data_IF_150553327616
#
_entry.id   IF_150553327616
#
_cell.length_a   1.000
_cell.length_b   1.000
_cell.length_c   1.000
_cell.angle_alpha   90.00
_cell.angle_beta   90.00
_cell.angle_gamma   90.00
#
_symmetry.space_group_name_H-M   'P 1'
#
loop_
_entity.id
_entity.type
_entity.pdbx_description
1 polymer ?
#
# COMPACT_ATOMS: atom_id res chain seq x y z
N UNK A 1 6.95 14.04 13.78
CA UNK A 1 8.08 13.95 13.26
C UNK A 1 8.08 12.55 12.43
N UNK A 2 7.66 12.06 11.50
CA UNK A 2 7.73 11.13 10.62
C UNK A 2 8.99 10.82 10.17
N UNK A 3 9.86 10.84 10.02
CA UNK A 3 11.62 10.35 9.64
C UNK A 3 11.23 9.07 9.01
N UNK A 4 10.75 8.51 7.79
CA UNK A 4 11.34 7.19 7.20
C UNK A 4 12.35 7.33 7.10
N UNK A 5 12.91 6.13 8.00
CA UNK A 5 14.22 5.61 8.21
C UNK A 5 14.67 5.49 6.69
N UNK A 6 16.11 5.90 6.15
CA UNK A 6 16.64 5.39 5.30
C UNK A 6 16.85 4.13 4.76
N UNK A 7 16.53 3.03 5.53
CA UNK A 7 16.69 1.68 5.46
C UNK A 7 15.65 1.61 4.65
N UNK A 8 14.10 1.77 4.65
CA UNK A 8 13.25 1.52 3.33
C UNK A 8 13.12 1.95 2.61
N UNK A 9 14.18 2.59 1.87
CA UNK A 9 14.40 3.01 0.62
C UNK A 9 15.32 2.25 -0.39
N UNK A 10 16.04 1.29 0.14
CA UNK A 10 16.67 0.71 -0.12
C UNK A 10 16.14 -0.24 -1.27
N UNK A 11 14.85 -0.75 -1.31
CA UNK A 11 14.17 -1.88 -2.36
C UNK A 11 13.33 -0.45 -3.42
N UNK A 12 13.05 0.52 -3.37
CA UNK A 12 12.28 1.78 -3.69
C UNK A 12 12.57 1.42 -4.96
N UNK A 13 12.69 0.84 -6.64
CA UNK A 13 12.37 1.59 -7.56
C UNK A 13 12.15 2.62 -8.16
N UNK A 14 13.06 3.25 -9.02
CA UNK A 14 12.65 4.38 -9.24
C UNK A 14 11.49 5.30 -9.83
N UNK A 15 10.65 4.36 -10.52
CA UNK A 15 9.32 4.18 -10.87
C UNK A 15 8.18 4.45 -9.84
N UNK A 16 8.62 4.11 -8.51
CA UNK A 16 7.59 4.29 -7.42
C UNK A 16 8.28 5.46 -6.69
N UNK A 17 9.62 5.96 -6.62
CA UNK A 17 9.99 7.58 -6.02
C UNK A 17 9.39 8.13 -6.80
N UNK A 18 9.34 8.16 -8.05
CA UNK A 18 8.27 9.45 -8.77
C UNK A 18 7.17 8.80 -8.51
N UNK A 19 6.31 7.97 -7.97
CA UNK A 19 4.82 7.69 -7.39
C UNK A 19 4.63 8.71 -6.30
N UNK A 20 5.68 8.33 -5.14
CA UNK A 20 5.70 8.89 -4.11
C UNK A 20 5.92 10.53 -3.82
N UNK A 21 6.52 10.94 -5.11
CA UNK A 21 6.44 12.78 -5.47
C UNK A 21 5.30 13.32 -5.51
N UNK A 22 4.35 12.41 -6.55
CA UNK A 22 3.13 13.44 -7.16
C UNK A 22 2.20 13.34 -6.44
N UNK A 23 1.85 13.10 -4.85
CA UNK A 23 0.51 13.66 -4.33
C UNK A 23 1.06 14.99 -3.94
N UNK A 24 2.13 15.41 -3.72
CA UNK A 24 2.74 17.12 -3.94
C UNK A 24 1.05 18.29 -4.91
N UNK A 25 0.98 17.41 -5.87
CA UNK A 25 0.87 18.06 -7.25
C UNK A 25 -1.00 17.93 -6.54
N UNK A 26 -1.19 16.82 -6.23
CA UNK A 26 -3.00 16.52 -6.01
C UNK A 26 -3.37 17.36 -4.83
N UNK A 27 -2.43 17.79 -3.77
CA UNK A 27 -2.69 18.14 -2.72
C UNK A 27 -2.69 20.21 -3.20
N UNK A 28 -2.57 20.20 -4.21
CA UNK A 28 -2.51 21.56 -4.89
C UNK A 28 -4.11 22.03 -5.28
N UNK A 29 -4.70 20.30 -5.64
CA UNK A 29 -6.07 20.56 -6.04
C UNK A 29 -7.45 20.61 -4.95
N UNK A 30 -6.78 19.80 -3.93
CA UNK A 30 -7.63 19.52 -2.94
C UNK A 30 -6.94 19.71 -1.40
N UNK A 31 -6.35 20.69 -1.17
CA UNK A 31 -5.32 20.77 0.18
C UNK A 31 -5.96 20.46 1.43
N UNK A 32 -6.95 20.11 1.73
CA UNK A 32 -7.85 19.61 3.47
C UNK A 32 -7.47 18.18 2.97
N UNK A 33 -6.98 17.40 2.10
CA UNK A 33 -6.77 15.91 2.37
C UNK A 33 -5.34 15.38 1.46
N UNK A 34 -5.00 14.29 1.93
CA UNK A 34 -3.83 14.03 1.68
C UNK A 34 -4.24 12.48 0.87
N UNK A 35 -4.12 12.91 -0.35
CA UNK A 35 -4.61 11.51 -1.37
C UNK A 35 -3.99 10.38 -1.15
N UNK A 36 -4.33 9.34 -1.90
CA UNK A 36 -3.82 8.06 -1.78
C UNK A 36 -2.81 8.40 -3.22
N UNK A 37 -1.69 7.73 -3.43
CA UNK A 37 -0.69 7.95 -4.77
C UNK A 37 -1.44 7.96 -5.91
N UNK A 38 -2.55 6.52 -5.69
CA UNK A 38 -3.06 6.32 -6.78
C UNK A 38 -3.88 7.03 -7.89
N UNK A 39 -4.33 8.08 -7.18
CA UNK A 39 -5.53 8.80 -7.76
C UNK A 39 -4.29 9.77 -8.91
N UNK A 40 -2.99 9.71 -8.96
CA UNK A 40 -2.06 9.84 -10.04
C UNK A 40 -2.69 9.38 -11.54
N UNK A 41 -3.35 8.40 -11.54
CA UNK A 41 -3.51 7.68 -12.70
C UNK A 41 -5.17 7.99 -13.27
N UNK A 42 -5.80 8.54 -12.34
CA UNK A 42 -7.19 9.17 -12.49
C UNK A 42 -7.08 11.15 -12.99
N UNK A 43 -6.44 11.53 -11.42
CA UNK A 43 -6.04 13.43 -11.83
C UNK A 43 -5.12 13.27 -12.76
N UNK A 44 -4.49 12.92 -13.32
CA UNK A 44 -3.07 13.17 -14.37
C UNK A 44 -2.68 12.12 -15.37
N UNK A 45 -3.58 11.42 -16.30
CA UNK A 45 -3.82 10.24 -16.79
C UNK A 45 -2.31 10.79 -17.83
N UNK A 46 -2.88 11.64 -18.86
CA UNK A 46 -2.11 12.14 -19.86
C UNK A 46 -0.21 12.03 -19.51
N UNK A 47 -0.07 12.95 -18.17
CA UNK A 47 1.17 12.93 -17.54
C UNK A 47 2.20 11.37 -17.49
N UNK A 48 1.05 10.57 -16.75
CA UNK A 48 1.53 9.15 -16.54
C UNK A 48 1.93 8.29 -18.31
N UNK A 49 1.05 8.70 -19.10
CA UNK A 49 1.04 7.80 -20.50
C UNK A 49 2.75 8.84 -21.18
N UNK A 50 3.05 9.54 -20.94
CA UNK A 50 3.93 10.51 -21.35
C UNK A 50 4.94 10.31 -20.89
N UNK A 51 5.05 9.60 -19.53
CA UNK A 51 6.54 8.83 -18.95
C UNK A 51 6.26 7.70 -18.35
N UNK A 52 5.44 7.13 -19.67
CA UNK A 52 5.57 5.33 -19.50
C UNK A 52 6.40 4.75 -20.82
N UNK A 53 7.10 4.22 -20.92
CA UNK A 53 7.39 3.57 -21.68
C UNK A 53 7.00 2.16 -22.05
N UNK A 54 6.16 2.22 -23.34
CA UNK A 54 5.67 0.60 -23.65
C UNK A 54 6.21 -0.18 -24.13
N UNK A 55 7.73 0.07 -24.55
CA UNK A 55 8.86 -1.34 -24.27
C UNK A 55 9.41 -1.91 -23.13
N UNK A 56 9.22 -1.14 -22.11
CA UNK A 56 9.73 -1.20 -20.77
C UNK A 56 9.17 -1.16 -19.16
N UNK A 57 8.07 -1.85 -18.88
CA UNK A 57 6.84 -1.59 -18.37
C UNK A 57 7.44 -2.38 -16.90
N UNK A 58 6.61 -1.82 -15.72
CA UNK A 58 6.88 -2.06 -14.40
C UNK A 58 7.17 -3.58 -13.74
N UNK A 59 6.39 -4.56 -15.41
CA UNK A 59 6.47 -6.04 -15.34
C UNK A 59 7.84 -6.22 -15.37
N UNK A 60 8.56 -6.00 -16.58
CA UNK A 60 10.13 -5.64 -16.80
C UNK A 60 11.01 -5.77 -15.28
N UNK A 61 10.38 -4.27 -15.19
CA UNK A 61 11.40 -3.72 -14.12
C UNK A 61 11.36 -4.69 -12.90
N UNK A 62 10.53 -5.50 -12.20
CA UNK A 62 10.19 -6.80 -11.31
C UNK A 62 10.49 -8.03 -12.19
N UNK A 63 10.90 -8.22 -12.82
CA UNK A 63 11.58 -9.53 -13.64
C UNK A 63 12.73 -9.54 -13.39
N UNK A 64 13.49 -8.40 -13.81
CA UNK A 64 14.84 -7.85 -13.97
C UNK A 64 15.14 -7.60 -12.79
N UNK A 65 14.89 -7.12 -11.75
CA UNK A 65 15.16 -6.79 -10.23
C UNK A 65 14.69 -7.93 -9.32
N UNK A 66 13.18 -7.78 -8.61
CA UNK A 66 12.84 -8.02 -7.10
C UNK A 66 12.34 -9.84 -7.43
N UNK A 67 12.04 -10.25 -8.65
CA UNK A 67 11.61 -11.26 -9.00
C UNK A 67 13.50 -11.78 -9.00
N UNK A 68 14.04 -11.89 -9.53
CA UNK A 68 15.39 -12.40 -9.96
C UNK A 68 16.08 -12.48 -8.73
N UNK A 69 16.14 -11.35 -8.20
CA UNK A 69 16.68 -11.39 -6.63
C UNK A 69 16.59 -12.61 -5.25
N UNK A 70 14.96 -11.81 -5.43
CA UNK A 70 14.47 -12.98 -4.22
C UNK A 70 14.71 -14.62 -4.58
N UNK A 71 14.16 -15.40 -5.65
CA UNK A 71 14.71 -17.00 -6.11
C UNK A 71 16.38 -16.78 -6.56
N UNK A 72 16.55 -15.49 -6.71
CA UNK A 72 18.37 -16.58 -7.19
C UNK A 72 18.86 -16.42 -5.46
N UNK A 73 18.08 -15.64 -4.74
CA UNK A 73 18.63 -15.50 -2.70
C UNK A 73 18.46 -17.00 -2.65
N UNK A 74 17.09 -17.24 -2.79
CA UNK A 74 16.22 -18.61 -2.11
C UNK A 74 17.39 -19.61 -2.67
N UNK A 75 17.33 -20.09 -3.96
CA UNK A 75 18.31 -20.91 -4.37
C UNK A 75 19.59 -21.05 -4.01
N UNK A 76 20.28 -20.02 -3.43
CA UNK A 76 21.65 -20.07 -3.10
C UNK A 76 21.60 -20.09 -1.57
N UNK A 77 20.52 -20.31 -0.70
CA UNK A 77 20.15 -20.46 0.80
C UNK A 77 20.47 -22.06 0.95
N UNK A 78 19.36 -22.14 0.14
CA UNK A 78 19.20 -23.88 -0.42
C UNK A 78 20.21 -24.84 -0.91
N UNK A 79 21.13 -24.04 -1.26
CA UNK A 79 22.53 -24.62 -1.94
C UNK A 79 23.47 -24.94 -0.99
N UNK A 80 23.47 -23.87 0.27
CA UNK A 80 24.23 -23.39 1.21
C UNK A 80 23.78 -24.09 2.55
N UNK A 81 22.69 -24.38 2.85
CA UNK A 81 21.94 -24.84 3.53
C UNK A 81 22.25 -24.11 5.26
N UNK A 82 21.99 -22.64 4.75
CA UNK A 82 21.90 -21.48 5.70
C UNK A 82 21.56 -19.97 5.06
N UNK A 83 21.07 -19.64 6.14
CA UNK A 83 20.89 -18.10 6.10
C UNK A 83 21.47 -17.08 6.32
N UNK A 84 22.84 -17.70 6.88
CA UNK A 84 24.06 -16.53 7.55
C UNK A 84 24.72 -15.89 6.16
N UNK A 85 24.73 -14.19 6.39
CA UNK A 85 25.30 -13.85 5.33
C UNK A 85 24.57 -13.07 3.95
N UNK A 86 23.42 -13.72 4.40
CA UNK A 86 22.74 -13.37 3.28
C UNK A 86 21.74 -11.95 3.42
N UNK A 87 21.78 -11.20 4.56
CA UNK A 87 21.86 -10.02 5.11
C UNK A 87 20.00 -9.88 4.73
N UNK A 88 19.10 -10.90 4.69
CA UNK A 88 17.45 -11.16 4.67
C UNK A 88 17.26 -9.44 5.78
N UNK A 89 16.26 -9.12 5.49
CA UNK A 89 15.46 -8.00 6.10
C UNK A 89 14.15 -8.21 6.44
N UNK A 90 13.66 -8.10 7.52
CA UNK A 90 11.91 -7.84 7.85
C UNK A 90 11.71 -7.02 7.04
N UNK A 91 10.29 -7.49 6.07
CA UNK A 91 9.39 -6.78 5.24
C UNK A 91 8.09 -5.62 6.32
N UNK A 92 8.32 -4.99 6.56
CA UNK A 92 7.89 -3.74 7.12
C UNK A 92 6.23 -3.82 6.28
N UNK A 93 6.23 -4.01 5.28
CA UNK A 93 4.56 -4.53 4.26
C UNK A 93 4.52 -5.38 4.86
N UNK A 94 4.80 -6.75 5.21
CA UNK A 94 3.75 -7.99 5.66
C UNK A 94 3.57 -7.87 7.53
N UNK A 95 3.96 -7.04 8.03
CA UNK A 95 3.50 -6.82 9.12
C UNK A 95 2.24 -6.61 9.55
N UNK A 96 1.67 -5.92 8.75
CA UNK A 96 0.22 -5.12 9.20
C UNK A 96 -0.77 -6.47 8.68
N UNK A 97 -0.61 -7.76 7.69
CA UNK A 97 -1.23 -8.68 7.61
C UNK A 97 -1.15 -9.77 9.12
N UNK A 98 -0.21 -9.27 9.88
CA UNK A 98 0.06 -9.81 11.42
C UNK A 98 -0.96 -9.57 12.35
N UNK A 99 -0.39 -7.46 12.32
CA UNK A 99 -1.52 -7.26 13.03
C UNK A 99 -2.84 -7.15 13.21
N UNK A 100 -3.53 -7.51 11.83
CA UNK A 100 -5.04 -7.92 11.03
C UNK A 100 -5.25 -9.06 11.74
N UNK A 101 -4.31 -10.12 12.01
CA UNK A 101 -4.75 -11.89 12.53
C UNK A 101 -4.81 -11.44 13.69
N UNK A 102 -3.63 -10.75 14.65
CA UNK A 102 -3.53 -10.54 15.96
C UNK A 102 -4.88 -9.91 16.49
N UNK A 103 -5.69 -8.76 15.58
CA UNK A 103 -6.72 -8.24 15.83
C UNK A 103 -7.94 -9.21 16.19
N UNK A 104 -8.14 -10.03 15.04
CA UNK A 104 -8.95 -10.64 15.17
C UNK A 104 -9.00 -11.95 15.95
N UNK A 105 -7.19 -12.34 16.43
CA UNK A 105 -7.38 -14.00 17.17
C UNK A 105 -7.37 -13.21 18.79
N UNK A 106 -7.08 -12.09 18.81
CA UNK A 106 -6.72 -11.73 20.46
C UNK A 106 -7.54 -10.38 20.73
N UNK A 107 -8.70 -10.23 20.08
CA UNK A 107 -9.74 -9.60 20.17
C UNK A 107 -8.84 -7.83 20.63
N UNK A 108 -8.05 -7.41 20.12
CA UNK A 108 -7.30 -6.43 20.38
C UNK A 108 -8.30 -4.89 20.03
N UNK A 109 -9.33 -4.80 19.45
CA UNK A 109 -9.98 -3.56 18.88
C UNK A 109 -8.93 -2.97 18.11
N UNK A 110 -7.87 -2.90 17.68
CA UNK A 110 -7.00 -2.02 16.78
C UNK A 110 -7.71 -1.03 16.03
N UNK A 111 -7.37 -0.24 14.75
CA UNK A 111 -7.47 0.36 13.94
C UNK A 111 -7.12 0.23 12.83
N UNK A 112 -7.87 -0.23 11.91
CA UNK A 112 -7.78 -0.63 10.34
C UNK A 112 -7.89 0.12 9.09
N UNK A 113 -7.68 0.74 7.86
CA UNK A 113 -8.22 0.86 7.05
C UNK A 113 -8.30 -0.80 6.32
N UNK A 114 -9.99 -0.64 6.04
CA UNK A 114 -10.36 -2.10 5.35
C UNK A 114 -11.60 -1.85 4.15
N UNK A 115 -11.09 -2.42 3.44
CA UNK A 115 -12.44 -2.50 2.29
C UNK A 115 -13.42 -3.21 2.86
N UNK A 116 -15.26 -2.42 2.57
CA UNK A 116 -15.98 -3.17 3.01
C UNK A 116 -17.15 -2.67 2.81
N UNK A 117 -18.34 -3.19 2.54
CA UNK A 117 -19.60 -2.42 1.96
C UNK A 117 -19.91 -1.33 2.80
N UNK A 118 -20.67 -0.43 2.03
CA UNK A 118 -20.76 0.64 2.44
C UNK A 118 -22.08 0.43 3.32
N UNK A 119 -23.20 0.18 3.16
CA UNK A 119 -24.19 0.17 3.82
C UNK A 119 -24.31 1.46 4.67
N UNK A 120 -23.96 2.74 4.59
CA UNK A 120 -24.55 3.67 4.88
C UNK A 120 -23.18 4.36 5.63
N UNK A 121 -22.00 4.47 5.66
CA UNK A 121 -20.93 4.37 6.54
C UNK A 121 -20.21 5.86 5.59
N UNK A 122 -20.31 5.78 4.55
CA UNK A 122 -20.50 7.24 3.75
C UNK A 122 -21.76 7.43 3.08
N UNK A 123 -22.41 8.53 3.52
CA UNK A 123 -23.85 8.72 3.23
C UNK A 123 -24.35 9.29 2.02
N UNK A 124 -23.72 10.03 1.60
CA UNK A 124 -24.30 10.64 0.21
C UNK A 124 -23.22 9.78 -1.04
N UNK A 125 -22.80 8.34 -0.61
CA UNK A 125 -22.32 7.56 -1.57
C UNK A 125 -23.46 6.36 -1.88
N UNK A 126 -23.15 5.26 -2.66
CA UNK A 126 -23.53 4.15 -3.20
C UNK A 126 -24.12 3.13 -2.28
N UNK A 127 -24.81 2.88 -1.39
CA UNK A 127 -24.90 1.94 -0.40
C UNK A 127 -24.49 0.31 -0.51
N UNK A 128 -24.32 0.08 -2.05
CA UNK A 128 -23.70 -1.33 -2.33
C UNK A 128 -22.15 -0.88 -2.82
N UNK A 129 -21.91 -0.17 -2.67
CA UNK A 129 -20.60 0.06 -3.26
C UNK A 129 -19.43 -0.74 -1.76
N UNK A 130 -18.28 -1.29 -2.34
CA UNK A 130 -17.22 -1.84 -1.21
C UNK A 130 -16.08 -0.33 -1.03
N UNK A 131 -16.54 -0.18 0.19
CA UNK A 131 -15.23 1.26 0.25
C UNK A 131 -14.29 1.07 1.69
N UNK A 132 -13.06 1.77 1.15
CA UNK A 132 -12.11 1.71 2.51
C UNK A 132 -12.33 2.71 3.10
N UNK A 133 -12.63 2.17 4.43
CA UNK A 133 -12.60 3.29 5.39
C UNK A 133 -12.15 2.62 6.71
N UNK A 134 -12.34 3.36 7.90
CA UNK A 134 -11.59 3.15 8.91
C UNK A 134 -12.33 2.09 9.84
N UNK A 135 -11.98 1.03 10.27
CA UNK A 135 -12.71 -0.22 10.74
C UNK A 135 -11.93 -0.29 12.39
N UNK A 136 -12.66 -0.70 13.57
CA UNK A 136 -12.29 -1.38 14.84
C UNK A 136 -12.26 -2.93 14.28
N UNK A 137 -11.04 -4.00 14.21
CA UNK A 137 -11.23 -4.87 14.46
C UNK A 137 -10.99 -5.78 15.48
N UNK A 138 -11.92 -6.87 15.84
CA UNK A 138 -11.79 -7.90 17.11
C UNK A 138 -12.20 -9.05 16.77
N UNK A 139 -12.64 -9.85 17.75
CA UNK A 139 -13.02 -11.24 17.13
C UNK A 139 -13.88 -11.40 16.33
N UNK A 140 -14.74 -10.68 16.84
CA UNK A 140 -16.47 -10.41 15.76
C UNK A 140 -16.21 -10.16 14.83
N UNK A 141 -15.11 -9.53 13.92
CA UNK A 141 -14.71 -8.98 12.71
C UNK A 141 -14.20 -8.00 12.90
N UNK A 142 -15.41 -7.00 12.10
CA UNK A 142 -15.05 -5.40 12.18
C UNK A 142 -16.61 -4.85 12.38
N UNK A 143 -16.04 -3.46 13.03
CA UNK A 143 -17.25 -2.47 13.09
C UNK A 143 -16.29 -1.46 12.37
N UNK A 144 -17.33 -0.86 11.14
CA UNK A 144 -17.32 0.63 10.50
C UNK A 144 -17.02 1.64 11.23
N UNK A 145 -15.96 2.56 10.95
CA UNK A 145 -16.12 3.85 11.88
C UNK A 145 -17.31 4.95 10.56
N UNK A 146 -18.03 5.49 10.77
CA UNK A 146 -18.74 6.28 9.79
C UNK A 146 -18.36 7.68 9.70
N UNK A 147 -18.39 7.63 8.33
CA UNK A 147 -17.46 8.92 7.49
C UNK A 147 -18.40 10.28 7.49
N UNK A 148 -19.50 9.67 7.36
CA UNK A 148 -20.85 11.10 7.35
C UNK A 148 -20.73 11.32 5.75
N UNK A 149 -20.90 12.33 5.28
CA UNK A 149 -21.18 13.14 4.05
C UNK A 149 -19.36 13.52 3.60
N UNK A 150 -19.37 13.36 2.31
CA UNK A 150 -17.73 13.57 1.43
C UNK A 150 -18.47 14.70 0.65
N UNK A 151 -17.18 15.51 0.53
CA UNK A 151 -17.62 16.55 -0.43
C UNK A 151 -17.85 15.85 -1.85
N UNK A 152 -18.20 17.46 -2.99
CA UNK A 152 -19.08 17.03 -4.18
C UNK A 152 -17.89 16.96 -5.08
#
# INVERSE_FOLDING_TARGET
DMRVKASDLAFVDDSWLQTSRKPRMSMRLIPFTIPNTYLKYYLYPDYVVKHTDPKHTRTDEVREGREKNVFGTAREIIKKGTTEGFGLKADAHSEYIVDLARALAENTRDRFMLIVPNHGAVENFDPTAMVEIPCIVGSNGFEKICQGNIPQ
#
